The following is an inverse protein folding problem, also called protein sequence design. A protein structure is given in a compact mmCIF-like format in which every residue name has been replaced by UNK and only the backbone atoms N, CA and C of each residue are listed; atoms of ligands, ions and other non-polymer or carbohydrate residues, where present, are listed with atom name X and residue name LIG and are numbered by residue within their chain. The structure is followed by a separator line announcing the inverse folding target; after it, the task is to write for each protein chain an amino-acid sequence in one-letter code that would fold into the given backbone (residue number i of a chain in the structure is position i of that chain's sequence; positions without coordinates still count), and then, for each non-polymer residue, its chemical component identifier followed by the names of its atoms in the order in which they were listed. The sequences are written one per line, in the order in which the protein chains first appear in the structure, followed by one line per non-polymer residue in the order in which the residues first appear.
data_IF_050781244527
#
_entry.id   IF_050781244527
#
_cell.length_a   1.000
_cell.length_b   1.000
_cell.length_c   1.000
_cell.angle_alpha   90.00
_cell.angle_beta   90.00
_cell.angle_gamma   90.00
#
_symmetry.space_group_name_H-M   'P 1'
#
loop_
_entity.id
_entity.type
_entity.pdbx_description
1 polymer ?
#
# COMPACT_ATOMS: atom_id res chain seq x y z
N UNK A 1 13.19 22.41 15.04
CA UNK A 1 13.87 21.18 13.85
C UNK A 1 12.77 20.36 13.21
N UNK A 2 12.89 20.67 11.87
CA UNK A 2 12.31 20.13 10.82
C UNK A 2 12.51 19.10 10.65
N UNK A 3 11.74 17.96 10.54
CA UNK A 3 12.26 16.21 9.91
C UNK A 3 12.25 16.46 8.52
N UNK A 4 12.98 15.75 7.65
CA UNK A 4 12.54 15.70 6.29
C UNK A 4 11.06 14.66 5.94
N UNK A 5 10.41 14.53 5.52
CA UNK A 5 9.42 13.31 5.50
C UNK A 5 9.47 13.06 4.16
N UNK A 6 9.16 11.99 3.65
CA UNK A 6 8.94 11.11 2.77
C UNK A 6 7.38 10.55 2.23
N UNK A 7 6.95 10.61 1.34
CA UNK A 7 6.02 10.17 0.63
C UNK A 7 6.09 8.45 0.37
N UNK A 8 5.23 8.01 1.08
CA UNK A 8 5.02 6.21 1.10
C UNK A 8 3.65 5.74 0.85
N UNK A 9 3.96 5.19 -0.30
CA UNK A 9 2.43 4.27 -1.47
C UNK A 9 2.35 3.09 -0.65
N UNK A 10 1.01 3.20 0.07
CA UNK A 10 0.45 2.28 0.69
C UNK A 10 -0.36 1.55 0.03
N UNK A 11 -0.34 0.00 -0.07
CA UNK A 11 -1.81 -0.68 -1.00
C UNK A 11 -2.20 -2.05 -0.20
N UNK A 12 -1.76 -1.62 1.26
CA UNK A 12 -2.79 -3.06 1.82
C UNK A 12 -2.80 -2.63 3.23
N UNK A 13 -2.78 -3.05 4.61
CA UNK A 13 -3.88 -2.70 5.72
C UNK A 13 -3.12 -1.72 5.93
N UNK A 14 -1.97 -1.30 5.92
CA UNK A 14 -0.91 0.39 6.25
C UNK A 14 -2.09 1.10 5.73
N UNK A 15 -2.66 0.82 4.66
CA UNK A 15 -3.35 2.39 4.33
C UNK A 15 -4.05 2.27 5.33
N UNK A 16 -4.98 2.10 6.54
CA UNK A 16 -5.35 2.41 7.28
C UNK A 16 -4.67 2.98 7.87
N UNK A 17 -4.76 4.53 8.43
CA UNK A 17 -3.77 5.48 9.16
C UNK A 17 -3.91 5.26 10.63
N UNK A 18 -5.16 4.27 11.52
CA UNK A 18 -5.45 4.54 12.53
C UNK A 18 -4.61 3.41 12.94
N UNK A 19 -4.17 2.21 11.98
CA UNK A 19 -2.60 1.01 12.45
C UNK A 19 -1.29 2.16 12.66
N UNK A 20 -1.15 2.83 11.71
CA UNK A 20 0.12 4.27 12.10
C UNK A 20 0.19 4.31 13.38
N UNK A 21 -1.28 5.21 13.72
CA UNK A 21 -1.14 5.86 14.81
C UNK A 21 -1.01 4.77 16.24
N UNK A 22 -1.35 4.43 15.62
CA UNK A 22 -1.32 3.25 17.22
C UNK A 22 -0.16 2.72 17.07
N UNK A 23 0.97 2.91 16.65
CA UNK A 23 2.08 2.49 16.79
C UNK A 23 3.74 3.36 16.88
N UNK A 24 2.69 4.76 17.14
CA UNK A 24 3.77 5.57 17.33
C UNK A 24 3.57 6.92 16.40
N UNK A 25 3.26 6.41 15.11
CA UNK A 25 3.95 6.88 13.96
C UNK A 25 2.63 8.63 13.94
N UNK A 26 3.05 9.37 12.98
CA UNK A 26 2.51 10.74 12.45
C UNK A 26 2.44 11.00 11.39
N UNK A 27 1.27 9.67 10.33
CA UNK A 27 1.27 10.39 8.75
C UNK A 27 1.10 11.54 8.66
N UNK A 28 1.69 11.91 7.53
CA UNK A 28 0.89 13.34 7.15
C UNK A 28 0.17 13.53 5.75
N UNK A 29 -0.52 14.73 5.61
CA UNK A 29 -1.15 14.91 4.66
C UNK A 29 -1.61 13.30 3.94
N UNK A 30 -2.37 12.32 4.07
CA UNK A 30 -2.66 11.09 3.46
C UNK A 30 -3.83 11.43 2.80
N UNK A 31 -3.77 11.27 1.24
CA UNK A 31 -4.79 11.09 0.55
C UNK A 31 -5.07 9.87 -0.89
N UNK A 32 -5.73 9.06 -1.51
CA UNK A 32 -5.97 8.99 -1.99
C UNK A 32 -5.21 8.79 -3.71
N UNK A 33 -4.56 8.04 -4.09
CA UNK A 33 -3.82 7.71 -5.12
C UNK A 33 -3.85 6.51 -5.61
N UNK A 34 -3.40 6.04 -7.07
CA UNK A 34 -2.60 4.89 -8.10
C UNK A 34 -1.49 4.80 -8.28
N UNK A 35 -0.88 3.87 -8.70
CA UNK A 35 0.07 3.25 -9.59
C UNK A 35 0.00 2.73 -10.53
N UNK A 36 0.27 3.00 -11.85
CA UNK A 36 0.00 2.09 -12.96
C UNK A 36 1.12 0.77 -13.29
N UNK A 37 0.88 0.46 -14.39
CA UNK A 37 2.10 -0.68 -14.54
C UNK A 37 2.34 -1.68 -13.32
N UNK A 38 1.19 -1.97 -12.66
CA UNK A 38 1.44 -2.93 -11.10
C UNK A 38 0.33 -3.45 -11.25
N UNK A 39 -0.03 -4.74 -10.64
CA UNK A 39 -1.21 -5.53 -10.32
C UNK A 39 -0.56 -5.81 -8.66
N UNK A 40 -2.10 -5.86 -7.98
CA UNK A 40 -2.02 -6.42 -6.58
C UNK A 40 -2.16 -8.18 -6.70
N UNK A 41 -1.43 -8.67 -5.87
CA UNK A 41 -0.62 -9.69 -5.82
C UNK A 41 -1.02 -10.61 -4.17
N UNK A 42 -2.11 -11.04 -4.09
CA UNK A 42 -2.21 -11.46 -2.34
C UNK A 42 -2.17 -13.29 -2.55
N UNK A 43 -1.06 -13.53 -1.66
CA UNK A 43 -0.31 -14.98 -1.43
C UNK A 43 -0.50 -15.07 0.20
N UNK A 44 0.50 -15.50 0.68
CA UNK A 44 0.45 -15.28 2.25
C UNK A 44 0.71 -14.00 2.84
N UNK A 45 0.45 -13.22 1.22
CA UNK A 45 1.33 -11.63 2.26
C UNK A 45 0.94 -11.08 1.06
N UNK A 46 0.82 -9.60 0.80
CA UNK A 46 0.58 -8.73 -0.20
C UNK A 46 1.52 -8.48 -0.79
N UNK A 47 1.82 -8.22 -1.92
CA UNK A 47 2.45 -7.52 -2.64
C UNK A 47 1.74 -6.92 -4.26
N UNK A 48 3.00 -6.09 -4.81
CA UNK A 48 2.64 -5.81 -5.90
C UNK A 48 3.77 -5.78 -7.05
N UNK A 49 3.30 -6.46 -8.27
CA UNK A 49 4.08 -7.60 -9.13
C UNK A 49 3.87 -6.25 -10.75
N UNK A 50 4.99 -6.30 -11.46
CA UNK A 50 4.62 -5.19 -12.87
C UNK A 50 3.53 -6.51 -13.63
N UNK A 51 2.80 -5.34 -14.19
CA UNK A 51 2.25 -5.86 -15.04
C UNK A 51 1.20 -4.53 -15.69
N UNK A 52 1.19 -4.72 -17.39
CA UNK A 52 1.17 -3.91 -18.22
C UNK A 52 -0.62 -3.79 -18.03
N UNK A 53 -0.75 -2.06 -17.89
CA UNK A 53 -2.24 -1.87 -18.05
C UNK A 53 -2.94 -2.00 -16.86
N UNK A 54 -1.98 -2.70 -15.76
CA UNK A 54 -3.26 -2.62 -14.40
C UNK A 54 -2.99 -1.49 -13.85
N UNK A 55 -3.45 -1.45 -12.85
CA UNK A 55 -3.57 -0.28 -12.00
C UNK A 55 -3.85 -0.05 -10.23
N UNK A 56 -2.95 0.15 -9.38
CA UNK A 56 -3.12 -0.17 -7.83
C UNK A 56 -3.74 1.00 -6.84
N UNK A 57 -4.72 1.41 -6.51
CA UNK A 57 -5.34 2.15 -5.89
C UNK A 57 -4.71 1.84 -4.29
N UNK A 58 -3.92 3.08 -3.58
CA UNK A 58 -3.99 3.19 -2.34
C UNK A 58 -3.79 4.61 -1.60
N UNK A 59 -3.32 4.68 -0.74
CA UNK A 59 -3.03 5.72 0.27
C UNK A 59 -1.65 6.53 -0.04
N UNK A 60 -1.15 7.60 -0.46
CA UNK A 60 -0.17 8.16 0.15
C UNK A 60 -0.09 9.05 1.08
N UNK A 61 1.26 8.89 1.94
CA UNK A 61 0.93 9.48 3.40
C UNK A 61 2.69 9.91 3.58
N UNK A 62 2.97 11.29 4.05
CA UNK A 62 3.91 11.63 4.64
C UNK A 62 4.99 10.61 5.77
N UNK A 63 6.11 10.26 5.83
CA UNK A 63 6.52 9.31 7.26
C UNK A 63 7.95 10.54 6.95
N UNK A 64 8.78 10.38 8.07
CA UNK A 64 10.09 10.56 8.80
C UNK A 64 10.96 9.15 8.37
N UNK A 65 12.24 9.02 7.45
CA UNK A 65 12.75 7.80 7.56
C UNK A 65 13.43 6.75 9.20
N UNK A 66 12.62 7.78 10.18
CA UNK A 66 12.74 6.91 11.07
C UNK A 66 11.89 6.64 11.37
N UNK A 67 10.38 6.75 11.30
CA UNK A 67 9.54 6.28 10.92
C UNK A 67 9.32 5.07 10.35
N UNK A 68 9.56 5.53 8.91
CA UNK A 68 9.58 4.27 8.45
C UNK A 68 9.91 3.03 8.69
N UNK A 69 11.44 3.55 9.06
CA UNK A 69 12.38 2.79 9.94
C UNK A 69 11.86 1.43 10.85
N UNK A 70 10.61 2.18 11.62
CA UNK A 70 10.48 1.68 12.87
C UNK A 70 9.02 0.56 12.53
N UNK A 71 8.51 1.67 11.24
CA UNK A 71 7.25 0.59 10.51
C UNK A 71 7.44 -0.28 9.95
N UNK A 72 8.93 -1.33 9.00
CA UNK A 72 8.77 -1.74 8.61
C UNK A 72 10.09 -2.56 9.58
N UNK A 73 10.13 -2.16 10.51
CA UNK A 73 11.29 -3.32 10.92
C UNK A 73 10.63 -4.31 12.20
N UNK A 74 8.98 -4.09 11.83
CA UNK A 74 8.09 -5.63 12.46
C UNK A 74 8.24 -7.20 11.99
N UNK A 75 8.36 -8.08 12.55
CA UNK A 75 9.14 -9.53 11.67
C UNK A 75 7.92 -9.53 10.60
N UNK A 76 6.98 -8.88 10.85
CA UNK A 76 5.39 -9.58 9.90
C UNK A 76 5.71 -9.22 7.86
N UNK A 77 6.65 -7.71 8.33
CA UNK A 77 6.93 -7.00 7.21
C UNK A 77 8.53 -6.65 7.00
N UNK A 78 8.97 -7.31 7.42
CA UNK A 78 10.62 -7.51 7.97
C UNK A 78 11.44 -7.40 6.06
N UNK A 79 10.52 -8.31 5.49
CA UNK A 79 11.14 -8.82 4.66
C UNK A 79 11.11 -8.06 2.94
N UNK A 80 10.05 -6.99 3.23
CA UNK A 80 9.45 -5.92 2.34
C UNK A 80 10.75 -4.91 1.93
N UNK A 81 10.62 -4.71 0.81
CA UNK A 81 11.74 -3.67 0.50
C UNK A 81 11.43 -2.29 -0.38
N UNK A 82 11.85 -1.07 -0.21
CA UNK A 82 11.80 -0.19 -1.11
C UNK A 82 11.78 -0.10 -2.18
N UNK A 83 11.04 0.31 -2.94
CA UNK A 83 10.97 0.70 -4.39
C UNK A 83 10.64 1.94 -4.99
N UNK A 84 11.35 2.89 -5.84
CA UNK A 84 11.15 4.24 -5.95
C UNK A 84 9.60 4.01 -7.01
N UNK A 85 9.06 4.54 -7.12
CA UNK A 85 7.84 4.60 -7.73
C UNK A 85 7.48 6.04 -7.88
N UNK A 86 6.26 6.04 -9.14
CA UNK A 86 5.95 7.51 -9.45
C UNK A 86 4.92 7.02 -9.45
N UNK A 87 3.57 8.02 -8.40
CA UNK A 87 2.44 7.27 -7.93
C UNK A 87 1.45 8.65 -8.67
N UNK A 88 0.14 8.52 -9.01
CA UNK A 88 -0.68 9.91 -9.68
C UNK A 88 -1.82 9.73 -8.51
N UNK A 89 -1.76 11.18 -8.04
CA UNK A 89 -2.61 11.75 -6.89
C UNK A 89 -4.06 12.53 -7.77
N UNK A 90 -4.41 12.71 -7.25
CA UNK A 90 -6.13 13.08 -7.86
C UNK A 90 -6.32 14.24 -8.72
N UNK A 91 -5.10 14.88 -8.84
CA UNK A 91 -5.33 15.90 -9.55
C UNK A 91 -4.62 15.83 -10.78
N UNK A 92 -3.94 14.66 -10.94
CA UNK A 92 -3.61 13.99 -12.32
C UNK A 92 -1.83 14.18 -12.49
N UNK A 93 -1.32 15.18 -11.00
CA UNK A 93 0.26 15.01 -10.75
C UNK A 93 0.77 13.83 -10.42
N UNK A 94 1.83 13.20 -10.61
CA UNK A 94 2.64 13.08 -10.43
C UNK A 94 3.47 13.04 -9.26
N UNK A 95 3.60 11.97 -8.20
CA UNK A 95 4.03 12.43 -7.00
C UNK A 95 5.64 11.04 -7.04
N UNK A 96 6.66 11.38 -6.59
CA UNK A 96 7.89 10.48 -6.49
C UNK A 96 7.14 9.57 -5.01
N UNK A 97 7.65 8.38 -4.68
CA UNK A 97 7.24 7.54 -3.28
C UNK A 97 7.83 6.25 -3.33
N UNK A 98 8.38 5.99 -1.90
CA UNK A 98 8.74 4.55 -2.03
C UNK A 98 7.33 3.64 -1.51
N UNK A 99 7.13 2.62 -2.10
CA UNK A 99 6.32 1.57 -2.21
C UNK A 99 7.07 -0.06 -2.11
N UNK A 100 6.38 -0.53 -0.68
CA UNK A 100 7.24 -1.37 -0.34
C UNK A 100 6.88 -2.76 -0.93
N UNK A 101 7.41 -3.61 -1.37
CA UNK A 101 7.18 -5.44 -1.87
C UNK A 101 8.01 -6.14 -1.68
N UNK A 102 7.53 -7.06 -2.05
CA UNK A 102 8.01 -8.00 -1.67
C UNK A 102 8.84 -9.03 -2.87
N UNK A 103 10.12 -9.25 -2.85
CA UNK A 103 11.29 -9.33 -3.72
C UNK A 103 10.54 -10.90 -4.79
N UNK A 104 10.33 -12.04 -3.84
CA UNK A 104 9.64 -13.00 -3.62
C UNK A 104 8.09 -13.05 -3.26
N UNK A 105 7.13 -13.48 -4.24
CA UNK A 105 6.12 -14.12 -3.75
C UNK A 105 6.23 -15.89 -3.53
N UNK A 106 5.74 -16.30 -2.22
CA UNK A 106 6.18 -17.42 -1.84
C UNK A 106 4.64 -18.25 -1.63
N UNK A 107 4.59 -19.51 -1.79
CA UNK A 107 3.13 -20.05 -1.51
C UNK A 107 2.02 -20.46 -2.63
N UNK A 108 1.56 -21.11 -2.50
CA UNK A 108 0.33 -21.21 -3.51
C UNK A 108 -0.88 -20.44 -2.53
N UNK A 109 -1.33 -20.82 -1.48
CA UNK A 109 -2.64 -20.12 -0.79
C UNK A 109 -2.85 -19.22 -0.71
N UNK A 110 -4.10 -18.37 -1.07
CA UNK A 110 -4.08 -16.91 -1.25
C UNK A 110 -4.93 -16.92 0.54
N UNK A 111 -4.19 -15.76 1.11
CA UNK A 111 -4.66 -15.63 2.87
C UNK A 111 -6.05 -14.52 2.10
N UNK A 112 -7.12 -15.54 1.94
CA UNK A 112 -8.46 -15.10 2.23
C UNK A 112 -9.00 -13.66 3.32
N UNK A 113 -8.78 -14.14 4.48
CA UNK A 113 -8.89 -13.12 5.88
C UNK A 113 -8.29 -11.95 5.11
N UNK A 114 -6.82 -11.70 4.60
CA UNK A 114 -6.31 -10.34 4.74
C UNK A 114 -7.29 -10.16 3.36
N UNK A 115 -7.38 -10.51 2.19
CA UNK A 115 -8.16 -9.71 0.90
C UNK A 115 -9.53 -9.26 1.33
N UNK A 116 -10.36 -10.16 2.17
CA UNK A 116 -11.35 -9.46 2.84
C UNK A 116 -11.64 -8.48 3.60
N UNK A 117 -10.28 -8.29 4.80
CA UNK A 117 -9.70 -7.03 5.42
C UNK A 117 -9.75 -6.24 4.62
N UNK A 118 -8.74 -6.21 3.21
CA UNK A 118 -8.66 -5.33 2.48
C UNK A 118 -9.36 -4.91 1.58
N UNK A 119 -10.36 -5.46 1.24
CA UNK A 119 -11.70 -5.43 0.10
C UNK A 119 -12.49 -4.00 1.24
N UNK A 120 -13.19 -4.40 2.47
CA UNK A 120 -13.47 -3.80 3.52
C UNK A 120 -12.90 -2.62 3.63
N UNK A 121 -11.59 -2.52 3.86
CA UNK A 121 -10.83 -0.96 4.07
C UNK A 121 -10.77 -0.04 2.84
N UNK A 122 -10.64 -0.61 1.37
CA UNK A 122 -10.74 -0.04 0.38
C UNK A 122 -12.23 0.69 0.08
N UNK A 123 -13.73 -0.16 0.63
CA UNK A 123 -14.59 0.54 0.12
C UNK A 123 -14.90 1.43 1.01
N UNK A 124 -14.09 1.38 2.48
CA UNK A 124 -14.32 2.67 3.35
C UNK A 124 -13.71 3.81 2.86
N UNK A 125 -12.69 3.54 2.29
CA UNK A 125 -11.83 4.48 1.70
C UNK A 125 -12.62 5.20 0.38
N UNK A 126 -13.88 4.45 0.00
CA UNK A 126 -14.62 4.46 -1.64
C UNK A 126 -13.46 4.83 -2.53
N UNK A 127 -12.74 3.66 -2.81
CA UNK A 127 -12.17 3.64 -4.05
C UNK A 127 -12.71 3.18 -5.13
N UNK A 128 -12.72 3.30 -6.48
CA UNK A 128 -13.93 2.89 -7.44
C UNK A 128 -13.85 1.34 -7.72
N UNK A 129 -15.07 1.85 -8.08
CA UNK A 129 -16.10 0.27 -8.07
C UNK A 129 -15.08 -0.59 -8.63
N UNK A 130 -14.60 -1.04 -9.88
CA UNK A 130 -13.79 -1.63 -10.51
C UNK A 130 -12.73 -1.85 -9.64
N UNK A 131 -11.95 -1.40 -8.80
CA UNK A 131 -11.16 -1.61 -8.45
C UNK A 131 -11.71 -2.33 -6.82
N UNK A 132 -12.95 -2.30 -6.45
CA UNK A 132 -13.44 -3.21 -5.67
C UNK A 132 -14.11 -4.41 -5.89
N UNK A 133 -14.43 -4.42 -7.34
CA UNK A 133 -14.54 -5.74 -7.94
C UNK A 133 -13.54 -6.56 -8.14
N UNK A 134 -12.59 -6.25 -7.93
CA UNK A 134 -11.01 -6.76 -8.30
C UNK A 134 -10.77 -7.06 -7.06
N UNK A 135 -10.77 -6.43 -6.12
CA UNK A 135 -10.65 -7.18 -4.36
C UNK A 135 -11.47 -8.07 -3.72
N UNK A 136 -12.99 -7.73 -4.67
CA UNK A 136 -13.77 -8.90 -4.01
C UNK A 136 -13.44 -10.20 -4.98
N UNK A 137 -12.96 -10.41 -5.99
CA UNK A 137 -12.44 -11.49 -6.37
C UNK A 137 -11.68 -12.07 -6.01
N UNK A 138 -10.58 -11.06 -5.49
CA UNK A 138 -9.31 -11.75 -4.58
C UNK A 138 -9.52 -12.53 -3.71
N UNK A 139 -10.96 -11.79 -2.50
CA UNK A 139 -11.39 -12.15 -1.69
C UNK A 139 -11.87 -13.81 -1.67
N UNK A 140 -12.64 -14.01 -2.72
CA UNK A 140 -13.18 -15.31 -2.82
C UNK A 140 -12.19 -16.80 -2.77
#
# INVERSE_FOLDING_TARGET
MTYRKVDVFFYGLFMDMTILRQRGLVPTNPRIAYLEGYDLEIRDRATLVPTVQARVYGILAGLTHEEIGTLYSEPSVLDYRPEAVLVSSGDARQVPALCYTLPHVSGTSRNTAYAIKLFELAKALSFPEEYLDKLKNLAR
#
